data_IF_528401611737
#
_entry.id   IF_528401611737
#
_cell.length_a   1.000
_cell.length_b   1.000
_cell.length_c   1.000
_cell.angle_alpha   90.00
_cell.angle_beta   90.00
_cell.angle_gamma   90.00
#
_symmetry.space_group_name_H-M   'P 1'
#
loop_
_entity.id
_entity.type
_entity.pdbx_description
1 polymer ?
#
# COMPACT_ATOMS: atom_id res chain seq x y z
N UNK A 1 -7.12 -25.01 -23.12
CA UNK A 1 -7.16 -23.14 -24.21
C UNK A 1 -7.85 -22.18 -23.65
N UNK A 2 -8.40 -22.15 -22.36
CA UNK A 2 -8.63 -21.20 -21.31
C UNK A 2 -7.49 -20.37 -20.72
N UNK A 3 -6.55 -20.98 -19.94
CA UNK A 3 -5.27 -20.31 -19.06
C UNK A 3 -4.69 -19.99 -19.90
N UNK A 4 -4.14 -20.07 -20.94
CA UNK A 4 -2.77 -19.42 -21.51
C UNK A 4 -2.94 -18.44 -22.61
N UNK A 5 -4.52 -17.82 -23.01
CA UNK A 5 -5.09 -16.71 -23.12
C UNK A 5 -5.26 -15.47 -22.65
N UNK A 6 -5.69 -16.29 -20.98
CA UNK A 6 -5.71 -15.21 -19.69
C UNK A 6 -4.56 -14.80 -19.33
N UNK A 7 -3.64 -15.77 -19.36
CA UNK A 7 -2.07 -15.23 -18.82
C UNK A 7 -1.67 -14.18 -19.70
N UNK A 8 -2.00 -14.59 -21.05
CA UNK A 8 -1.66 -13.38 -22.34
C UNK A 8 -2.03 -12.06 -22.23
N UNK A 9 -3.35 -12.04 -21.90
CA UNK A 9 -4.35 -11.01 -21.90
C UNK A 9 -3.69 -10.08 -20.45
N UNK A 10 -3.29 -10.80 -19.09
CA UNK A 10 -2.87 -10.22 -18.24
C UNK A 10 -1.15 -9.66 -18.38
N UNK A 11 -0.42 -10.73 -18.89
CA UNK A 11 0.91 -10.26 -19.26
C UNK A 11 0.67 -9.15 -20.18
N UNK A 12 -0.08 -9.16 -21.02
CA UNK A 12 0.01 -7.66 -21.81
C UNK A 12 -0.62 -6.23 -21.23
N UNK A 13 -1.50 -6.27 -19.92
CA UNK A 13 -2.30 -5.60 -19.57
C UNK A 13 -0.74 -5.20 -18.28
N UNK A 14 0.00 -5.99 -18.26
CA UNK A 14 1.21 -5.45 -17.15
C UNK A 14 2.09 -4.84 -17.82
N UNK A 15 2.42 -5.38 -18.91
CA UNK A 15 2.85 -4.29 -19.85
C UNK A 15 2.27 -2.94 -20.47
N UNK A 16 1.38 -3.15 -20.26
CA UNK A 16 1.16 -1.31 -20.49
C UNK A 16 0.36 -0.67 -19.25
N UNK A 17 1.59 -1.43 -18.56
CA UNK A 17 1.86 -0.31 -16.68
C UNK A 17 0.23 -0.19 -15.92
N UNK A 18 -0.52 -1.41 -16.69
CA UNK A 18 -2.10 -1.34 -15.43
C UNK A 18 -2.06 -1.83 -14.91
N UNK A 19 -2.12 -1.40 -13.14
CA UNK A 19 -1.93 -1.73 -11.59
C UNK A 19 -2.93 -2.87 -11.84
N UNK A 20 -2.20 -3.82 -11.42
CA UNK A 20 -3.10 -4.86 -11.54
C UNK A 20 -3.29 -5.80 -9.61
N UNK A 21 -4.79 -5.93 -9.30
CA UNK A 21 -5.32 -6.28 -7.73
C UNK A 21 -5.53 -4.86 -7.03
N UNK A 22 -5.45 -5.18 -5.93
CA UNK A 22 -6.50 -4.31 -4.89
C UNK A 22 -6.04 -2.69 -4.95
N UNK A 23 -6.63 -1.43 -4.78
CA UNK A 23 -5.93 0.14 -4.94
C UNK A 23 -5.14 0.24 -3.56
N UNK A 24 -3.77 0.53 -4.08
CA UNK A 24 -3.29 1.09 -2.17
C UNK A 24 -3.64 2.11 -1.92
N UNK A 25 -4.84 1.87 -1.48
CA UNK A 25 -5.33 3.10 -0.63
C UNK A 25 -4.67 3.98 0.71
N UNK A 26 -3.72 2.62 1.45
CA UNK A 26 -2.75 2.73 2.24
C UNK A 26 -1.66 3.82 2.11
N UNK A 27 -1.39 3.00 0.93
CA UNK A 27 0.23 4.04 0.25
C UNK A 27 -0.27 5.45 0.25
N UNK A 28 -1.75 5.54 -0.56
CA UNK A 28 -1.69 7.28 -0.21
C UNK A 28 -1.75 8.59 0.79
N UNK A 29 -1.70 7.17 1.95
CA UNK A 29 -1.49 8.19 3.70
C UNK A 29 0.00 8.30 4.16
N UNK A 30 1.17 7.44 3.45
CA UNK A 30 2.32 7.53 3.97
C UNK A 30 2.60 9.01 4.53
N UNK A 31 2.90 9.98 3.90
CA UNK A 31 3.26 11.07 4.30
C UNK A 31 2.50 11.41 5.83
N UNK A 32 0.61 11.44 5.64
CA UNK A 32 0.47 11.45 6.81
C UNK A 32 0.59 10.73 8.54
N UNK A 33 1.31 9.35 7.98
CA UNK A 33 1.64 8.18 8.88
C UNK A 33 2.82 9.13 9.33
N UNK A 34 4.20 9.50 8.57
CA UNK A 34 5.58 9.24 8.88
C UNK A 34 5.71 11.09 10.04
N UNK A 35 4.27 12.33 9.00
CA UNK A 35 4.17 13.22 10.34
C UNK A 35 3.58 12.77 11.45
N UNK A 36 2.95 12.11 11.53
CA UNK A 36 2.21 12.08 13.43
C UNK A 36 3.32 10.91 14.04
N UNK A 37 4.09 10.35 13.02
CA UNK A 37 5.34 9.28 13.97
C UNK A 37 6.13 10.55 14.39
N UNK A 38 6.50 11.79 13.57
CA UNK A 38 7.75 12.24 14.24
C UNK A 38 6.89 13.36 15.03
N UNK A 39 5.59 13.32 15.26
CA UNK A 39 4.65 14.11 16.16
C UNK A 39 5.06 13.63 17.77
N UNK A 40 5.82 11.94 17.33
CA UNK A 40 5.46 11.24 18.55
C UNK A 40 4.46 10.36 18.76
N UNK A 41 3.31 10.34 18.36
CA UNK A 41 2.34 9.46 18.03
C UNK A 41 2.79 7.88 17.98
N UNK A 42 1.98 7.10 19.08
CA UNK A 42 2.17 5.62 18.51
C UNK A 42 1.50 4.83 17.49
N UNK A 43 1.70 3.87 17.39
CA UNK A 43 1.42 3.22 16.04
C UNK A 43 0.17 2.98 16.08
N UNK A 44 -0.47 2.53 17.05
CA UNK A 44 -1.96 2.41 17.48
C UNK A 44 -2.55 3.07 17.36
N UNK A 45 -2.65 4.79 17.77
CA UNK A 45 -3.03 6.09 17.83
C UNK A 45 -3.02 6.48 16.68
N UNK A 46 -1.79 6.40 15.89
CA UNK A 46 -1.84 7.16 14.05
C UNK A 46 -3.15 5.60 13.53
N UNK A 47 -3.32 4.79 13.76
CA UNK A 47 -4.05 3.67 12.88
C UNK A 47 -5.52 4.35 13.41
N UNK A 48 -5.91 4.51 14.91
CA UNK A 48 -7.27 4.84 15.28
C UNK A 48 -7.43 6.22 14.22
N UNK A 49 -6.46 7.31 14.27
CA UNK A 49 -6.59 8.46 13.52
C UNK A 49 -7.31 8.65 12.09
N UNK A 50 -6.20 7.48 11.55
CA UNK A 50 -6.49 6.80 9.83
C UNK A 50 -7.12 6.26 9.54
N UNK A 51 -8.36 5.61 10.57
CA UNK A 51 -8.95 4.34 10.27
C UNK A 51 -8.31 3.45 9.24
N UNK A 52 -7.46 3.00 10.05
CA UNK A 52 -6.03 1.97 9.25
C UNK A 52 -5.93 0.77 10.13
N UNK A 53 -5.73 -0.36 9.96
CA UNK A 53 -5.27 -0.85 10.54
C UNK A 53 -3.89 -0.86 10.83
N UNK A 54 -3.46 -1.12 12.40
CA UNK A 54 -2.19 -1.09 13.25
C UNK A 54 -0.82 -1.85 11.84
N UNK A 55 -1.12 -3.16 11.23
CA UNK A 55 -0.56 -3.94 10.62
C UNK A 55 -0.02 -2.73 9.45
N UNK A 56 -0.67 -2.38 8.81
CA UNK A 56 -0.75 -1.25 7.86
C UNK A 56 0.06 -0.38 7.88
N UNK A 57 0.06 0.47 9.30
CA UNK A 57 0.75 1.28 9.91
C UNK A 57 2.47 0.76 9.53
N UNK A 58 2.60 0.17 10.43
CA UNK A 58 3.74 -0.72 10.36
C UNK A 58 4.25 -0.84 8.80
N UNK A 59 3.62 -1.65 7.88
CA UNK A 59 3.95 -1.77 6.71
C UNK A 59 4.42 -0.59 5.63
N UNK A 60 4.18 0.39 6.04
CA UNK A 60 4.29 1.92 5.73
C UNK A 60 5.20 2.45 6.47
N UNK A 61 5.88 2.43 7.32
CA UNK A 61 7.05 2.84 8.19
C UNK A 61 8.13 2.11 7.41
N UNK A 62 7.92 0.24 7.55
CA UNK A 62 8.91 -0.43 7.09
C UNK A 62 9.49 -0.11 5.86
N UNK A 63 8.38 0.51 4.98
CA UNK A 63 8.54 0.70 3.01
C UNK A 63 8.81 2.16 2.94
N UNK A 64 9.20 2.85 4.13
CA UNK A 64 9.76 4.33 4.35
C UNK A 64 10.90 4.20 4.46
N UNK A 65 11.44 2.70 5.48
CA UNK A 65 12.62 2.84 5.98
C UNK A 65 13.82 2.64 5.21
N UNK A 66 13.36 1.53 4.00
CA UNK A 66 13.73 0.98 3.20
C UNK A 66 13.76 1.67 1.87
N UNK A 67 13.43 2.90 1.75
CA UNK A 67 13.64 3.51 0.37
C UNK A 67 14.75 5.00 0.72
#
# INVERSE_FOLDING_TARGET
>A
MIHERVNAGIASARERGSPHGRPKTAALKIQKIVDLKAQGLNNSQIAKKLKISRGSVINQLRASAGQ
#
